data_IF_566280726136
#
_entry.id   IF_566280726136
#
_cell.length_a   1.000
_cell.length_b   1.000
_cell.length_c   1.000
_cell.angle_alpha   90.00
_cell.angle_beta   90.00
_cell.angle_gamma   90.00
#
_symmetry.space_group_name_H-M   'P 1'
#
loop_
_entity.id
_entity.type
_entity.pdbx_description
1 polymer ?
#
# COMPACT_ATOMS: atom_id res chain seq x y z
N UNK A 1 14.81 14.86 -7.21
CA UNK A 1 14.57 14.84 -8.54
C UNK A 1 15.61 15.94 -9.14
N UNK A 2 16.32 15.78 -9.91
CA UNK A 2 16.79 16.72 -10.38
C UNK A 2 16.18 17.55 -11.19
N UNK A 3 15.97 19.23 -10.73
CA UNK A 3 14.88 19.96 -11.50
C UNK A 3 15.43 20.79 -13.00
N UNK A 4 14.94 20.53 -13.66
CA UNK A 4 15.69 20.73 -15.64
C UNK A 4 14.82 22.32 -15.58
N UNK A 5 16.32 23.04 -15.57
CA UNK A 5 15.52 24.56 -15.89
C UNK A 5 14.92 24.68 -17.30
N UNK A 6 13.43 25.13 -17.42
CA UNK A 6 12.83 25.46 -19.01
C UNK A 6 13.88 26.72 -19.31
N UNK A 7 13.98 26.52 -20.06
CA UNK A 7 14.86 27.70 -21.33
C UNK A 7 13.73 28.25 -21.74
N UNK A 8 13.76 29.61 -21.46
CA UNK A 8 12.68 30.54 -22.48
C UNK A 8 13.70 31.23 -23.76
N UNK A 9 13.23 30.87 -25.05
CA UNK A 9 13.61 31.85 -25.83
C UNK A 9 14.28 33.20 -25.51
N UNK A 10 13.12 34.47 -24.98
CA UNK A 10 13.28 35.42 -24.53
C UNK A 10 12.70 35.48 -23.08
N UNK A 11 13.20 36.09 -22.41
CA UNK A 11 13.12 36.46 -20.58
C UNK A 11 12.25 37.48 -20.44
N UNK A 12 12.37 38.50 -21.68
CA UNK A 12 11.64 39.81 -21.17
C UNK A 12 10.32 40.08 -21.45
N UNK A 13 9.34 40.29 -20.59
CA UNK A 13 8.13 39.89 -20.10
C UNK A 13 7.38 41.28 -21.21
N UNK A 14 6.02 41.10 -21.89
CA UNK A 14 5.41 41.68 -22.55
C UNK A 14 4.45 42.10 -21.40
N UNK A 15 5.01 44.42 -21.56
CA UNK A 15 4.01 44.54 -21.21
C UNK A 15 2.81 45.39 -22.37
N UNK A 16 1.67 45.58 -21.03
CA UNK A 16 0.67 46.17 -21.55
C UNK A 16 0.84 47.48 -22.17
N UNK A 17 -0.11 47.44 -23.01
CA UNK A 17 -0.30 48.75 -23.90
C UNK A 17 -0.59 49.74 -23.29
N UNK A 18 -0.12 51.14 -23.03
CA UNK A 18 -0.36 51.97 -22.00
C UNK A 18 0.34 51.60 -20.25
N UNK A 19 0.78 50.96 -19.83
CA UNK A 19 0.71 50.72 -18.39
C UNK A 19 1.50 51.59 -17.92
N UNK A 20 2.31 52.09 -18.87
CA UNK A 20 3.47 53.01 -18.31
C UNK A 20 2.70 54.26 -18.69
N UNK A 21 1.68 54.59 -19.39
CA UNK A 21 1.35 55.88 -19.04
C UNK A 21 -0.23 56.25 -17.81
N UNK A 22 -1.09 54.88 -17.95
CA UNK A 22 -2.02 55.34 -16.72
C UNK A 22 -1.72 54.55 -15.57
N UNK A 23 -1.90 55.00 -14.39
CA UNK A 23 -1.40 54.06 -12.92
C UNK A 23 -2.30 53.37 -12.34
N UNK A 24 -3.45 52.87 -13.34
CA UNK A 24 -4.59 52.56 -13.29
C UNK A 24 -4.51 51.06 -13.79
N UNK A 25 -3.36 51.39 -15.08
CA UNK A 25 -3.09 49.88 -15.16
C UNK A 25 -1.90 49.38 -15.51
N UNK A 26 -2.07 48.39 -14.50
CA UNK A 26 -1.10 47.18 -14.49
C UNK A 26 -0.26 46.68 -15.52
N UNK A 27 0.90 46.52 -15.27
CA UNK A 27 2.20 45.73 -16.25
C UNK A 27 1.79 44.46 -16.40
N UNK A 28 0.62 44.13 -16.48
CA UNK A 28 0.25 42.30 -17.38
C UNK A 28 0.00 42.42 -18.41
N UNK A 29 0.56 41.86 -19.62
CA UNK A 29 0.21 41.59 -20.65
C UNK A 29 -1.20 41.21 -21.28
N UNK A 30 -2.31 41.73 -21.79
CA UNK A 30 -2.93 41.61 -22.42
C UNK A 30 -3.20 42.23 -23.70
N UNK A 31 -3.77 41.44 -24.75
CA UNK A 31 -3.88 41.88 -26.32
C UNK A 31 -4.62 43.13 -26.60
N UNK A 32 -3.99 43.95 -27.21
CA UNK A 32 -3.86 45.39 -27.71
C UNK A 32 -5.46 45.11 -28.31
N UNK A 33 -6.80 45.88 -28.38
CA UNK A 33 -7.49 45.60 -28.91
C UNK A 33 -8.32 47.12 -29.28
N UNK A 34 -9.36 46.70 -30.46
CA UNK A 34 -9.63 48.35 -31.24
C UNK A 34 -8.95 48.45 -32.69
N UNK A 35 -9.66 48.64 -34.12
CA UNK A 35 -9.36 48.43 -35.50
C UNK A 35 -8.04 49.95 -35.12
N UNK A 36 -7.89 50.79 -34.68
CA UNK A 36 -6.95 51.97 -35.06
C UNK A 36 -6.04 51.69 -34.03
N UNK A 37 -5.61 50.46 -32.94
CA UNK A 37 -4.90 50.79 -31.48
C UNK A 37 -3.46 50.06 -32.68
N UNK A 38 -2.72 51.03 -32.59
CA UNK A 38 -1.47 51.27 -33.29
C UNK A 38 -0.41 50.11 -32.80
N UNK A 39 -0.31 49.15 -31.57
CA UNK A 39 0.15 48.20 -31.14
C UNK A 39 -0.44 47.09 -31.70
N UNK A 40 -1.56 46.84 -31.65
CA UNK A 40 -2.43 45.65 -32.74
C UNK A 40 -2.14 45.98 -33.78
N UNK A 41 -2.02 46.91 -34.65
CA UNK A 41 -1.82 47.19 -36.12
C UNK A 41 -0.09 46.82 -36.36
N UNK A 42 0.92 46.51 -35.05
CA UNK A 42 2.15 46.57 -35.21
C UNK A 42 2.69 47.69 -35.98
N UNK A 43 2.83 48.91 -35.79
CA UNK A 43 3.60 50.05 -36.40
C UNK A 43 4.58 50.00 -35.68
N UNK A 44 6.16 50.90 -36.72
CA UNK A 44 7.02 50.54 -36.19
C UNK A 44 6.96 51.72 -34.54
N UNK A 45 8.16 51.18 -33.80
CA UNK A 45 8.52 51.87 -32.75
C UNK A 45 7.71 51.70 -31.74
N UNK A 46 6.20 50.38 -31.87
CA UNK A 46 5.50 50.17 -30.65
C UNK A 46 5.90 49.02 -29.68
N UNK A 47 5.22 48.70 -28.41
CA UNK A 47 5.51 47.85 -27.89
C UNK A 47 5.46 46.30 -28.42
N UNK A 48 6.43 45.42 -28.11
CA UNK A 48 6.69 44.40 -28.84
C UNK A 48 5.38 43.51 -28.58
N UNK A 49 4.52 42.39 -29.24
CA UNK A 49 3.35 41.57 -29.04
C UNK A 49 4.09 40.02 -29.35
N UNK A 50 3.70 39.07 -28.35
CA UNK A 50 3.59 37.68 -28.67
C UNK A 50 3.35 37.75 -30.15
N UNK A 51 3.83 37.16 -30.92
CA UNK A 51 4.12 36.21 -32.15
C UNK A 51 4.59 34.94 -31.93
N UNK A 52 3.77 34.20 -32.87
CA UNK A 52 4.67 32.81 -33.58
C UNK A 52 6.22 32.86 -33.50
N UNK A 53 6.94 31.58 -32.63
CA UNK A 53 7.96 32.36 -32.22
C UNK A 53 8.50 32.41 -30.80
N UNK A 54 7.79 32.92 -30.24
CA UNK A 54 7.87 33.37 -28.46
C UNK A 54 7.58 32.70 -27.76
N UNK A 55 8.16 31.18 -27.76
CA UNK A 55 7.90 30.05 -27.12
C UNK A 55 9.44 29.43 -26.41
N UNK A 56 9.26 28.50 -25.84
CA UNK A 56 10.58 27.83 -25.00
C UNK A 56 11.50 27.18 -26.32
N UNK A 57 12.56 26.98 -25.32
CA UNK A 57 13.40 26.29 -26.53
C UNK A 57 13.32 24.97 -26.85
N UNK A 58 13.46 24.82 -28.60
CA UNK A 58 13.01 23.61 -28.91
C UNK A 58 13.22 22.19 -27.68
N UNK A 59 14.84 22.30 -27.23
CA UNK A 59 15.21 21.12 -26.04
C UNK A 59 13.89 21.17 -25.24
N UNK A 60 13.21 22.11 -24.49
CA UNK A 60 12.67 22.01 -22.99
C UNK A 60 11.12 22.25 -23.61
N UNK A 61 10.73 22.71 -24.60
CA UNK A 61 9.10 22.87 -24.92
C UNK A 61 8.42 21.53 -24.40
N UNK A 62 7.43 21.89 -23.84
CA UNK A 62 6.45 20.90 -23.00
C UNK A 62 7.28 20.15 -22.05
N UNK A 63 8.45 20.30 -21.78
CA UNK A 63 9.05 19.91 -20.29
C UNK A 63 8.43 20.53 -19.18
N UNK A 64 8.21 19.91 -18.17
CA UNK A 64 7.97 19.93 -17.01
C UNK A 64 9.05 19.93 -15.98
N UNK A 65 9.41 20.97 -14.77
CA UNK A 65 10.39 20.88 -13.82
C UNK A 65 10.76 19.50 -13.28
N UNK A 66 9.81 18.58 -13.43
CA UNK A 66 10.51 17.09 -13.07
C UNK A 66 11.35 16.55 -14.12
N UNK A 67 10.97 16.96 -15.11
CA UNK A 67 11.90 16.11 -16.46
C UNK A 67 11.47 15.34 -17.54
N UNK A 68 9.92 15.29 -17.13
CA UNK A 68 8.57 14.31 -17.83
C UNK A 68 8.10 15.54 -18.88
N UNK A 69 8.24 14.62 -20.05
CA UNK A 69 6.92 15.98 -21.09
C UNK A 69 5.19 15.84 -20.81
N UNK A 70 4.70 17.47 -20.42
CA UNK A 70 3.03 17.35 -20.54
C UNK A 70 2.50 16.61 -21.91
N UNK A 71 1.76 15.59 -21.45
CA UNK A 71 1.06 15.54 -22.32
C UNK A 71 -0.71 15.71 -21.47
N UNK A 72 -1.70 16.08 -22.87
CA UNK A 72 -2.80 17.14 -22.18
C UNK A 72 -4.29 15.67 -22.55
N UNK A 73 -4.57 15.03 -21.17
CA UNK A 73 -5.51 14.19 -21.53
C UNK A 73 -7.54 14.72 -21.50
N UNK A 74 -7.57 14.30 -22.99
CA UNK A 74 -8.83 15.33 -22.97
C UNK A 74 -9.98 14.04 -22.60
N UNK A 75 -10.02 12.97 -22.66
CA UNK A 75 -10.57 11.66 -22.05
C UNK A 75 -10.14 10.45 -21.66
N UNK A 76 -11.04 9.28 -20.88
CA UNK A 76 -10.16 8.23 -20.11
C UNK A 76 -9.29 7.42 -21.49
N UNK A 77 -9.52 7.40 -23.01
CA UNK A 77 -8.80 6.32 -23.59
C UNK A 77 -7.62 6.88 -23.91
N UNK A 78 -7.58 8.16 -23.88
CA UNK A 78 -6.12 8.97 -24.09
C UNK A 78 -5.58 9.05 -22.71
N UNK A 79 -5.64 8.60 -21.91
CA UNK A 79 -4.47 7.36 -20.78
C UNK A 79 -4.29 6.61 -20.95
N UNK A 80 -4.33 5.42 -21.68
CA UNK A 80 -3.92 4.33 -22.10
C UNK A 80 -2.98 4.70 -22.85
N UNK A 81 -2.80 5.44 -23.41
CA UNK A 81 -1.27 5.94 -24.38
C UNK A 81 -0.36 6.05 -23.23
N UNK A 82 -0.38 6.53 -22.50
CA UNK A 82 0.52 7.21 -21.19
C UNK A 82 1.22 5.67 -20.70
N UNK A 83 0.30 4.70 -20.05
CA UNK A 83 0.60 3.76 -20.00
C UNK A 83 1.83 2.55 -20.28
N UNK A 84 2.20 3.17 -21.78
CA UNK A 84 3.44 2.53 -23.04
C UNK A 84 4.76 3.64 -22.84
N UNK A 85 4.48 4.90 -22.40
CA UNK A 85 5.33 6.09 -22.37
C UNK A 85 5.06 7.32 -20.58
N UNK A 86 4.73 5.78 -19.49
CA UNK A 86 5.20 6.77 -18.18
C UNK A 86 6.45 7.38 -17.75
N UNK A 87 7.41 6.66 -18.35
CA UNK A 87 8.54 7.26 -18.50
C UNK A 87 9.12 8.65 -18.71
N UNK A 88 8.28 9.33 -20.02
CA UNK A 88 8.15 10.29 -20.90
C UNK A 88 7.71 11.53 -20.27
N UNK A 89 6.21 11.22 -20.10
CA UNK A 89 5.01 11.78 -20.24
C UNK A 89 4.39 11.90 -18.52
N UNK A 90 4.08 12.92 -18.58
CA UNK A 90 3.12 13.17 -17.41
C UNK A 90 1.84 13.98 -17.51
N UNK A 91 0.77 13.43 -17.62
CA UNK A 91 -0.61 13.61 -17.75
C UNK A 91 -1.17 14.81 -17.07
N UNK A 92 -1.51 15.75 -17.52
CA UNK A 92 -2.46 16.72 -16.94
C UNK A 92 -3.72 16.67 -17.77
N UNK A 93 -5.14 16.68 -16.57
CA UNK A 93 -6.07 16.71 -17.20
C UNK A 93 -6.89 17.95 -17.70
N UNK A 94 -6.90 17.79 -18.91
CA UNK A 94 -8.17 18.56 -19.51
C UNK A 94 -8.82 19.63 -18.55
N UNK A 95 -9.27 21.01 -18.75
CA UNK A 95 -10.21 21.76 -17.49
C UNK A 95 -11.46 21.17 -17.87
N UNK A 96 -11.93 20.66 -19.66
CA UNK A 96 -13.03 20.10 -19.89
C UNK A 96 -13.71 18.70 -19.83
N UNK A 97 -12.60 18.18 -19.10
CA UNK A 97 -12.56 16.79 -18.82
C UNK A 97 -13.87 16.61 -17.21
N UNK A 98 -15.07 16.21 -17.57
CA UNK A 98 -16.50 16.03 -16.73
C UNK A 98 -15.87 15.67 -15.36
N UNK A 99 -16.09 16.22 -14.12
CA UNK A 99 -16.12 15.60 -12.71
C UNK A 99 -15.62 13.87 -13.04
N UNK A 100 -16.90 13.67 -13.46
CA UNK A 100 -17.26 12.01 -13.57
C UNK A 100 -16.24 11.19 -14.14
N UNK A 101 -15.56 11.99 -15.54
CA UNK A 101 -14.41 11.27 -16.40
C UNK A 101 -12.96 11.27 -15.07
N UNK A 102 -13.41 12.46 -14.70
CA UNK A 102 -11.62 13.22 -14.09
C UNK A 102 -11.55 11.99 -12.73
N UNK A 103 -12.67 11.54 -12.12
CA UNK A 103 -12.69 10.56 -10.84
C UNK A 103 -11.72 9.20 -11.79
N UNK A 104 -12.37 9.07 -13.48
CA UNK A 104 -12.10 7.66 -13.91
C UNK A 104 -10.64 7.27 -14.11
N UNK A 105 -10.09 8.61 -14.75
CA UNK A 105 -8.45 8.87 -14.72
C UNK A 105 -7.83 8.34 -13.64
N UNK A 106 -8.24 9.01 -12.28
CA UNK A 106 -7.45 8.49 -11.09
C UNK A 106 -8.25 7.56 -10.08
N UNK A 107 -8.59 7.12 -10.35
CA UNK A 107 -8.78 5.36 -10.04
C UNK A 107 -7.52 4.75 -10.19
N UNK A 108 -7.27 3.51 -9.15
CA UNK A 108 -6.67 2.55 -9.01
C UNK A 108 -6.92 1.55 -9.85
N UNK A 109 -5.95 1.01 -10.55
CA UNK A 109 -6.77 -0.12 -11.43
C UNK A 109 -6.29 -1.58 -10.93
N UNK A 110 -7.16 -2.63 -11.12
CA UNK A 110 -6.55 -4.15 -10.20
C UNK A 110 -5.05 -5.03 -11.21
N UNK A 111 -4.30 -4.04 -11.40
CA UNK A 111 -2.73 -4.41 -11.92
C UNK A 111 -2.64 -6.06 -11.63
N UNK A 112 -2.75 -6.71 -10.69
CA UNK A 112 -2.50 -7.66 -10.29
C UNK A 112 -3.35 -9.04 -10.81
N UNK A 113 -4.19 -8.89 -11.38
CA UNK A 113 -5.30 -9.28 -11.86
C UNK A 113 -4.78 -10.10 -12.84
N UNK A 114 -4.98 -11.51 -13.19
CA UNK A 114 -4.72 -12.58 -14.56
C UNK A 114 -3.21 -12.99 -13.91
N UNK A 115 -2.34 -12.70 -12.79
CA UNK A 115 -0.98 -13.24 -12.68
C UNK A 115 -0.91 -13.50 -10.80
N UNK A 116 -1.99 -12.90 -9.80
CA UNK A 116 -2.01 -13.08 -8.68
C UNK A 116 -2.89 -13.74 -8.26
N UNK A 117 -4.22 -13.01 -8.97
CA UNK A 117 -5.42 -14.30 -8.50
C UNK A 117 -6.46 -13.68 -9.93
N UNK A 118 -7.10 -14.24 -10.25
CA UNK A 118 -8.12 -14.37 -11.52
C UNK A 118 -8.93 -13.53 -11.68
N UNK A 119 -8.59 -12.42 -13.11
CA UNK A 119 -9.32 -11.24 -13.83
C UNK A 119 -10.62 -11.50 -14.23
N UNK A 120 -11.28 -12.69 -13.97
CA UNK A 120 -12.07 -12.95 -14.28
C UNK A 120 -13.29 -12.81 -12.63
N UNK A 121 -14.09 -11.82 -13.11
CA UNK A 121 -14.99 -11.58 -11.78
C UNK A 121 -15.84 -12.80 -11.48
N UNK A 122 -16.28 -13.36 -12.42
CA UNK A 122 -17.30 -14.54 -11.77
C UNK A 122 -16.86 -16.19 -11.38
N UNK A 123 -15.51 -15.73 -11.83
CA UNK A 123 -14.56 -17.13 -11.29
C UNK A 123 -13.86 -16.99 -9.48
N UNK A 124 -13.41 -14.97 -9.86
CA UNK A 124 -12.96 -14.77 -8.40
C UNK A 124 -13.82 -15.21 -7.52
N UNK A 125 -15.20 -14.58 -7.71
CA UNK A 125 -16.16 -14.56 -6.50
C UNK A 125 -16.48 -15.92 -6.04
N UNK A 126 -16.31 -17.20 -7.66
CA UNK A 126 -16.56 -18.37 -7.05
C UNK A 126 -15.33 -19.17 -5.93
N UNK A 127 -13.77 -18.39 -6.22
CA UNK A 127 -13.09 -19.04 -5.34
C UNK A 127 -12.58 -18.64 -4.07
N UNK A 128 -13.01 -17.38 -3.94
CA UNK A 128 -13.29 -16.30 -2.61
C UNK A 128 -14.15 -17.21 -2.11
N UNK A 129 -15.50 -17.55 -2.47
CA UNK A 129 -16.55 -18.12 -1.52
C UNK A 129 -16.15 -19.67 -1.21
N UNK A 130 -15.84 -20.07 -2.66
CA UNK A 130 -15.26 -21.99 -1.69
C UNK A 130 -13.94 -21.26 -0.73
N UNK A 131 -13.38 -20.83 -0.85
CA UNK A 131 -12.70 -20.66 0.36
C UNK A 131 -12.97 -20.49 1.84
N UNK A 132 -13.53 -19.55 1.86
CA UNK A 132 -14.75 -19.31 2.85
C UNK A 132 -15.82 -19.96 3.65
N UNK A 133 -16.21 -20.70 2.48
CA UNK A 133 -17.09 -21.41 3.11
C UNK A 133 -16.23 -22.75 3.60
N UNK A 134 -15.12 -23.20 3.04
CA UNK A 134 -14.06 -24.43 3.18
C UNK A 134 -13.54 -24.13 5.00
N UNK A 135 -13.92 -23.20 5.79
CA UNK A 135 -13.32 -22.55 6.93
C UNK A 135 -14.16 -23.35 7.96
N UNK A 136 -13.98 -24.11 8.58
CA UNK A 136 -14.66 -24.51 9.42
C UNK A 136 -14.57 -24.55 10.89
N UNK A 137 -15.34 -23.98 12.01
CA UNK A 137 -15.56 -23.63 13.11
C UNK A 137 -15.15 -25.01 14.08
N UNK A 138 -14.31 -24.42 15.23
CA UNK A 138 -13.95 -25.76 16.22
C UNK A 138 -14.33 -25.09 17.58
N UNK A 139 -14.06 -25.88 18.42
CA UNK A 139 -14.31 -25.14 19.90
C UNK A 139 -13.86 -23.50 20.12
N UNK A 140 -12.43 -23.75 19.54
CA UNK A 140 -11.39 -22.49 20.31
C UNK A 140 -11.75 -20.97 18.93
N UNK A 141 -12.63 -21.88 18.16
CA UNK A 141 -12.84 -20.47 16.84
C UNK A 141 -13.71 -20.68 16.47
N UNK A 142 -14.75 -19.29 16.24
CA UNK A 142 -16.40 -19.97 15.98
C UNK A 142 -16.66 -18.59 15.27
N UNK A 143 -16.26 -18.76 13.97
CA UNK A 143 -16.81 -17.69 13.10
C UNK A 143 -17.79 -17.16 12.83
N UNK A 144 -18.28 -16.00 12.84
CA UNK A 144 -17.75 -14.73 12.62
C UNK A 144 -17.50 -14.16 13.99
N UNK A 145 -16.50 -13.78 14.50
CA UNK A 145 -16.20 -13.22 15.71
C UNK A 145 -16.36 -11.83 15.88
N UNK A 146 -17.41 -11.99 17.04
CA UNK A 146 -17.95 -10.63 17.19
C UNK A 146 -17.18 -10.10 17.77
N UNK A 147 -17.05 -8.16 17.45
CA UNK A 147 -15.80 -7.15 18.03
C UNK A 147 -14.67 -7.58 17.40
N UNK A 148 -14.69 -7.99 16.24
CA UNK A 148 -13.58 -8.38 15.45
C UNK A 148 -13.08 -6.60 14.67
N UNK A 149 -11.58 -6.18 15.67
CA UNK A 149 -11.13 -5.26 15.41
C UNK A 149 -10.10 -5.06 14.14
N UNK A 150 -9.39 -6.30 14.28
CA UNK A 150 -8.51 -6.26 13.28
C UNK A 150 -8.14 -7.74 12.70
N UNK A 151 -7.83 -8.03 11.93
CA UNK A 151 -7.16 -8.80 10.78
C UNK A 151 -5.41 -9.07 10.92
N UNK A 152 -4.98 -10.03 10.97
CA UNK A 152 -3.44 -10.88 10.04
C UNK A 152 -3.99 -11.73 8.82
N UNK A 153 -3.33 -11.07 7.69
CA UNK A 153 -4.19 -12.33 6.76
C UNK A 153 -2.31 -11.67 5.71
N UNK A 154 -2.30 -13.01 4.59
CA UNK A 154 -1.24 -13.00 3.89
C UNK A 154 -1.60 -12.32 2.75
N UNK A 155 -0.50 -12.20 1.64
CA UNK A 155 -0.83 -11.60 0.33
C UNK A 155 0.45 -12.34 -0.94
N UNK A 156 0.55 -13.02 -0.59
CA UNK A 156 0.82 -13.80 -1.94
C UNK A 156 -0.33 -14.06 -2.91
N UNK A 157 -0.15 -14.88 -4.10
CA UNK A 157 -1.03 -14.81 -4.80
C UNK A 157 -1.75 -16.06 -4.36
N UNK A 158 -3.19 -16.32 -4.75
CA UNK A 158 -4.31 -17.01 -4.29
C UNK A 158 -4.45 -18.25 -4.14
N UNK A 159 -3.92 -18.94 -5.22
CA UNK A 159 -3.93 -19.99 -5.51
C UNK A 159 -2.51 -20.59 -4.50
N UNK A 160 -1.89 -19.87 -3.92
CA UNK A 160 -1.53 -20.25 -2.80
C UNK A 160 -1.73 -19.78 -1.08
N UNK A 161 -1.90 -18.41 -0.70
CA UNK A 161 -2.95 -18.24 0.58
C UNK A 161 -3.79 -17.74 0.61
N UNK A 162 -4.97 -17.79 -0.74
CA UNK A 162 -6.25 -17.51 -0.31
C UNK A 162 -6.87 -18.27 0.59
N UNK A 163 -7.16 -19.57 0.50
CA UNK A 163 -7.05 -20.74 1.62
C UNK A 163 -7.01 -20.02 2.80
N UNK A 164 -5.63 -19.47 3.16
CA UNK A 164 -5.25 -19.25 4.58
C UNK A 164 -5.95 -17.73 4.90
N UNK A 165 -6.12 -17.21 3.68
CA UNK A 165 -6.50 -15.49 4.13
C UNK A 165 -8.02 -15.34 4.62
N UNK A 166 -8.61 -16.75 3.71
CA UNK A 166 -10.14 -17.07 4.19
C UNK A 166 -10.41 -17.14 5.59
N UNK A 167 -9.50 -17.75 6.42
CA UNK A 167 -9.81 -17.54 7.94
C UNK A 167 -9.49 -16.51 8.66
N UNK A 168 -8.97 -15.95 8.61
CA UNK A 168 -8.89 -14.33 8.98
C UNK A 168 -10.15 -13.52 8.18
N UNK A 169 -10.96 -13.13 7.01
CA UNK A 169 -11.64 -13.02 6.53
C UNK A 169 -12.81 -13.08 7.13
N UNK A 170 -12.94 -14.73 7.45
CA UNK A 170 -14.49 -15.33 8.02
C UNK A 170 -14.20 -14.95 9.54
N UNK A 171 -13.28 -14.76 9.99
CA UNK A 171 -13.20 -13.97 11.55
C UNK A 171 -14.29 -12.65 11.78
N UNK A 172 -14.11 -12.08 10.50
CA UNK A 172 -15.04 -10.69 10.68
C UNK A 172 -16.36 -10.80 10.43
N UNK A 173 -16.54 -9.65 11.50
CA UNK A 173 -18.25 -9.69 11.54
C UNK A 173 -18.66 -8.22 11.17
N UNK A 174 -19.06 -8.28 10.12
CA UNK A 174 -19.28 -7.21 9.02
C UNK A 174 -20.70 -5.78 9.36
N UNK A 175 -21.32 -6.67 11.01
CA UNK A 175 -22.06 -6.08 11.18
C UNK A 175 -21.86 -4.31 11.57
N UNK A 176 -22.38 -3.24 10.96
CA UNK A 176 -22.25 -1.75 11.61
C UNK A 176 -20.59 -1.44 10.96
N UNK A 177 -20.20 -2.15 10.60
CA UNK A 177 -18.48 -1.65 9.88
C UNK A 177 -18.51 -0.87 8.90
N UNK A 178 -18.38 0.54 8.56
CA UNK A 178 -18.80 0.99 7.30
C UNK A 178 -17.40 1.39 6.65
N UNK A 179 -15.73 1.35 7.45
CA UNK A 179 -14.56 1.67 7.11
C UNK A 179 -13.34 0.73 7.54
N UNK A 180 -12.59 0.24 6.18
CA UNK A 180 -11.49 -0.88 6.43
C UNK A 180 -10.38 0.19 6.46
N UNK A 181 -9.10 0.04 7.44
CA UNK A 181 -8.06 0.07 7.30
C UNK A 181 -7.39 -1.00 6.45
N UNK A 182 -6.63 -1.13 5.39
CA UNK A 182 -5.99 -1.63 4.56
C UNK A 182 -3.92 -1.47 5.13
N UNK A 183 -2.86 -1.89 6.02
CA UNK A 183 -1.33 -1.82 6.18
C UNK A 183 -0.90 -2.76 5.20
N UNK A 184 -0.43 -2.27 4.16
CA UNK A 184 0.99 -3.48 3.37
C UNK A 184 2.05 -3.17 3.66
N UNK A 185 3.09 -3.78 3.88
CA UNK A 185 4.60 -3.33 3.74
C UNK A 185 4.87 -2.66 2.17
N UNK A 186 5.95 -1.99 2.01
CA UNK A 186 6.06 -1.62 0.35
C UNK A 186 7.33 -2.16 -0.09
N UNK A 187 7.41 -3.12 -1.02
CA UNK A 187 8.42 -4.16 -1.57
C UNK A 187 8.74 -3.33 -2.77
N UNK A 188 8.60 -2.07 -3.20
CA UNK A 188 8.72 -2.09 -4.73
C UNK A 188 9.75 -0.52 -4.27
N UNK A 189 9.36 0.22 -2.88
CA UNK A 189 9.77 1.76 -2.98
C UNK A 189 10.43 1.70 -1.90
N UNK A 190 11.69 2.02 -1.65
CA UNK A 190 11.84 2.17 -0.20
C UNK A 190 10.96 3.51 0.51
N UNK A 191 10.83 3.62 1.80
CA UNK A 191 9.80 4.55 2.65
C UNK A 191 10.22 4.46 3.50
N UNK A 192 10.27 5.53 4.75
CA UNK A 192 11.02 5.82 5.73
C UNK A 192 9.47 6.21 6.34
N UNK A 193 8.55 5.57 6.23
CA UNK A 193 7.71 6.48 6.77
C UNK A 193 6.05 5.26 5.91
N UNK A 194 4.99 6.07 6.39
CA UNK A 194 3.80 5.70 6.07
C UNK A 194 3.40 6.71 4.39
N UNK A 195 2.82 6.12 3.12
CA UNK A 195 2.30 7.11 2.42
C UNK A 195 0.69 6.36 2.25
N UNK A 196 -0.22 7.00 1.96
CA UNK A 196 -1.51 7.79 1.31
C UNK A 196 -1.77 7.52 -0.30
N UNK A 197 -2.57 6.98 -0.99
CA UNK A 197 -3.10 7.13 -1.74
C UNK A 197 -3.52 8.46 -2.01
N UNK A 198 -3.55 9.07 -3.38
CA UNK A 198 -4.29 10.23 -4.08
C UNK A 198 -5.42 9.79 -4.69
N UNK A 199 -5.58 8.19 -5.09
CA UNK A 199 -6.71 8.12 -5.72
C UNK A 199 -8.44 8.22 -5.02
N UNK A 200 -9.26 8.13 -5.51
CA UNK A 200 -10.65 8.23 -4.93
C UNK A 200 -11.13 6.88 -4.85
N UNK A 201 -11.24 5.50 -5.63
CA UNK A 201 -11.23 4.32 -5.45
C UNK A 201 -10.27 3.23 -5.79
N UNK A 202 -10.19 2.00 -5.38
CA UNK A 202 -9.42 1.10 -5.83
C UNK A 202 -10.29 -0.03 -6.71
N UNK A 203 -10.36 -0.41 -7.88
CA UNK A 203 -10.97 -1.40 -8.73
C UNK A 203 -10.67 -2.43 -7.93
N UNK A 204 -11.60 -3.42 -8.23
CA UNK A 204 -11.30 -5.10 -8.00
C UNK A 204 -12.15 -5.94 -9.75
N UNK A 205 -12.40 -7.02 -9.78
CA UNK A 205 -12.85 -7.66 -10.46
C UNK A 205 -14.09 -8.05 -10.22
N UNK A 206 -14.49 -7.86 -9.16
CA UNK A 206 -15.86 -8.24 -8.63
C UNK A 206 -16.14 -6.83 -8.08
N UNK A 207 -16.02 -5.59 -7.86
CA UNK A 207 -16.48 -4.53 -7.60
C UNK A 207 -15.58 -3.82 -6.84
N UNK A 208 -15.80 -2.32 -7.76
CA UNK A 208 -14.83 -1.29 -6.81
C UNK A 208 -15.27 -1.09 -5.55
N UNK A 209 -13.77 -0.34 -5.00
CA UNK A 209 -13.90 0.03 -3.32
C UNK A 209 -13.61 1.48 -3.36
N UNK A 210 -14.74 2.35 -2.68
CA UNK A 210 -14.19 3.53 -2.55
C UNK A 210 -13.37 4.35 -1.56
N UNK A 211 -12.44 5.40 -1.57
CA UNK A 211 -11.59 5.76 -0.76
C UNK A 211 -12.07 6.37 0.27
N UNK A 212 -12.18 6.26 1.74
CA UNK A 212 -12.61 7.26 2.65
C UNK A 212 -11.62 8.68 2.48
N UNK A 213 -12.32 9.59 1.61
CA UNK A 213 -11.27 10.83 1.45
C UNK A 213 -10.99 11.95 2.56
N UNK A 214 -12.35 11.93 3.33
CA UNK A 214 -11.87 12.57 4.58
C UNK A 214 -11.17 11.92 5.66
N UNK A 215 -11.11 10.47 6.28
CA UNK A 215 -10.22 10.08 6.93
C UNK A 215 -8.94 10.34 6.01
N UNK A 216 -8.39 9.93 4.89
CA UNK A 216 -7.11 10.32 4.20
C UNK A 216 -6.32 11.65 4.45
N UNK A 217 -7.44 12.70 4.31
CA UNK A 217 -7.10 13.91 4.15
C UNK A 217 -6.87 14.37 5.65
N UNK A 218 -7.74 13.69 6.77
CA UNK A 218 -7.06 13.99 8.32
C UNK A 218 -5.83 13.16 8.89
N UNK A 219 -5.95 11.59 8.03
CA UNK A 219 -4.01 11.51 8.60
C UNK A 219 -3.15 12.31 7.67
N UNK A 220 -3.50 12.93 6.61
CA UNK A 220 -2.36 13.74 5.53
C UNK A 220 -2.15 14.79 6.41
N UNK A 221 -3.17 15.58 7.15
CA UNK A 221 -3.35 16.78 8.21
C UNK A 221 -2.36 16.59 9.48
N UNK A 222 -2.00 15.61 9.64
CA UNK A 222 -1.04 14.94 11.11
C UNK A 222 0.36 15.50 10.24
N UNK A 223 0.41 15.21 9.45
CA UNK A 223 1.69 15.62 8.73
C UNK A 223 3.07 14.33 9.23
N UNK A 224 2.48 13.49 9.25
CA UNK A 224 3.31 11.93 9.67
C UNK A 224 3.26 10.63 8.29
N UNK A 225 2.34 11.46 7.33
CA UNK A 225 2.00 10.39 5.93
C UNK A 225 2.16 10.97 5.11
N UNK A 226 3.14 10.80 4.14
CA UNK A 226 3.20 10.99 2.82
C UNK A 226 2.29 10.60 1.86
N UNK A 227 2.33 10.96 0.34
CA UNK A 227 1.85 10.76 -0.59
C UNK A 227 2.17 9.87 -1.76
N UNK A 228 1.56 8.76 -2.01
CA UNK A 228 1.83 7.85 -3.31
C UNK A 228 1.48 7.78 -4.61
N UNK A 229 2.75 8.33 -5.50
CA UNK A 229 2.32 8.86 -7.01
C UNK A 229 1.62 6.92 -7.47
N UNK A 230 0.05 7.74 -8.51
CA UNK A 230 -0.47 6.51 -9.27
C UNK A 230 0.73 5.13 -9.59
N UNK A 231 1.96 5.35 -9.73
CA UNK A 231 2.72 4.43 -10.31
C UNK A 231 2.97 3.17 -8.59
N UNK A 232 3.51 4.47 -8.26
CA UNK A 232 3.64 3.23 -6.88
C UNK A 232 2.52 2.76 -5.94
N UNK A 233 1.84 2.86 -6.51
CA UNK A 233 -0.05 2.76 -5.86
C UNK A 233 -0.16 1.43 -6.85
N UNK A 234 0.06 1.25 -7.95
CA UNK A 234 -0.23 0.00 -8.68
C UNK A 234 0.62 -0.80 -9.11
N UNK A 235 2.16 -0.73 -8.64
CA UNK A 235 2.77 -1.37 -8.79
C UNK A 235 2.91 -2.38 -7.71
N UNK A 236 2.00 -1.81 -6.23
CA UNK A 236 2.39 -2.00 -5.28
C UNK A 236 0.99 -3.23 -5.00
N UNK A 237 1.51 -4.43 -4.86
CA UNK A 237 0.45 -5.70 -4.59
C UNK A 237 -0.01 -6.33 -2.64
N UNK A 238 0.69 -5.62 -1.90
CA UNK A 238 0.75 -6.26 -0.77
C UNK A 238 -0.92 -5.51 0.05
N UNK A 239 -1.37 -4.48 -0.54
CA UNK A 239 -2.73 -3.30 -0.28
C UNK A 239 -3.70 -4.47 -1.10
N UNK A 240 -2.91 -4.86 -2.74
CA UNK A 240 -4.15 -5.13 -3.70
C UNK A 240 -4.48 -6.80 -3.45
N UNK A 241 -3.85 -7.22 -2.59
CA UNK A 241 -4.72 -8.88 -2.05
C UNK A 241 -5.71 -8.74 -1.58
N UNK A 242 -5.77 -7.78 -0.37
CA UNK A 242 -6.51 -7.59 0.21
C UNK A 242 -7.83 -7.09 -0.27
N UNK A 243 -8.13 -6.58 -1.45
CA UNK A 243 -8.91 -5.88 -1.71
C UNK A 243 -10.60 -7.02 -2.47
N UNK A 244 -9.51 -8.08 -3.09
CA UNK A 244 -10.96 -8.98 -3.66
C UNK A 244 -11.99 -9.72 -2.34
N UNK A 245 -10.78 -9.67 -1.72
CA UNK A 245 -11.46 -10.89 -0.21
C UNK A 245 -12.34 -9.60 0.26
N UNK A 246 -11.98 -8.33 0.99
CA UNK A 246 -12.82 -7.19 1.54
C UNK A 246 -14.00 -7.06 0.48
N UNK A 247 -14.11 -6.88 -0.68
CA UNK A 247 -15.23 -6.52 -1.35
C UNK A 247 -15.93 -7.75 -1.28
N UNK A 248 -15.73 -8.83 -1.29
CA UNK A 248 -16.31 -10.26 -1.39
C UNK A 248 -16.91 -10.45 0.45
N UNK A 249 -16.18 -10.00 1.19
CA UNK A 249 -17.11 -10.41 2.68
C UNK A 249 -18.03 -9.09 3.19
N UNK A 250 -17.69 -8.11 1.77
CA UNK A 250 -18.76 -6.69 2.45
C UNK A 250 -20.15 -6.65 1.47
N UNK A 251 -19.72 -7.62 0.53
CA UNK A 251 -20.04 -7.72 -0.59
C UNK A 251 -21.89 -7.14 -0.77
N UNK A 252 -22.46 -7.13 0.70
CA UNK A 252 -23.92 -6.46 0.81
C UNK A 252 -23.54 -5.27 1.74
N UNK A 253 -22.34 -4.55 1.64
CA UNK A 253 -22.23 -3.41 2.71
C UNK A 253 -21.85 -2.75 1.82
N UNK A 254 -22.08 -1.60 2.10
CA UNK A 254 -21.50 0.07 1.97
C UNK A 254 -20.41 0.36 2.90
N UNK A 255 -19.02 0.01 2.10
CA UNK A 255 -17.87 0.24 2.64
C UNK A 255 -16.74 1.39 2.42
N UNK A 256 -16.15 1.93 2.64
CA UNK A 256 -14.93 2.82 1.80
C UNK A 256 -14.07 1.79 3.23
N UNK A 257 -12.57 2.38 1.97
CA UNK A 257 -11.31 1.74 2.67
C UNK A 257 -10.09 2.87 2.90
N UNK A 258 -9.34 2.63 3.43
CA UNK A 258 -8.27 3.34 4.09
C UNK A 258 -6.80 2.76 3.63
N UNK A 259 -5.79 2.48 2.13
CA UNK A 259 -4.96 2.22 2.24
C UNK A 259 -4.07 2.68 2.70
N UNK A 260 -2.95 2.12 3.66
CA UNK A 260 -1.83 2.64 3.80
C UNK A 260 -0.68 1.68 3.54
N UNK A 261 -0.06 2.55 2.90
CA UNK A 261 1.43 1.46 2.51
C UNK A 261 2.59 2.43 3.48
N UNK A 262 3.07 0.78 4.23
CA UNK A 262 3.88 1.18 5.46
C UNK A 262 4.91 1.16 4.80
N UNK A 263 6.33 1.83 5.31
CA UNK A 263 7.70 1.46 4.36
C UNK A 263 8.84 0.73 5.48
N UNK A 264 9.83 0.84 5.42
CA UNK A 264 10.98 0.24 6.55
C UNK A 264 11.33 1.44 7.33
N UNK A 265 10.08 1.28 8.66
CA UNK A 265 10.03 2.09 9.47
C UNK A 265 11.11 1.41 11.26
N UNK A 266 11.06 2.02 12.00
CA UNK A 266 11.68 2.06 12.97
C UNK A 266 10.82 1.68 14.48
N UNK A 267 10.49 1.15 15.40
CA UNK A 267 9.86 0.76 16.83
C UNK A 267 9.37 2.37 17.18
N UNK A 268 9.89 3.14 17.08
CA UNK A 268 9.42 4.82 17.66
C UNK A 268 8.39 5.20 16.58
N UNK A 269 8.37 5.30 15.17
CA UNK A 269 7.92 4.89 14.43
C UNK A 269 6.59 4.36 14.33
N UNK A 270 6.85 3.22 14.57
CA UNK A 270 5.36 1.93 14.91
C UNK A 270 4.74 2.76 15.57
N UNK A 271 4.87 3.02 16.96
CA UNK A 271 4.41 3.60 17.97
C UNK A 271 3.83 4.96 17.61
N UNK A 272 4.20 5.68 17.11
CA UNK A 272 4.07 7.00 16.85
C UNK A 272 2.94 7.09 15.81
N UNK A 273 2.97 6.33 14.66
CA UNK A 273 1.77 5.81 13.57
C UNK A 273 0.27 5.16 14.13
N UNK A 274 1.24 4.13 15.34
CA UNK A 274 -0.56 3.26 15.98
C UNK A 274 -0.76 3.95 16.94
N UNK A 275 -0.45 4.78 17.56
CA UNK A 275 -0.88 5.99 18.21
C UNK A 275 -2.39 7.01 17.47
N UNK A 276 -1.69 7.31 16.00
CA UNK A 276 -2.39 8.15 15.31
C UNK A 276 -4.04 6.99 14.93
N UNK A 277 -3.69 5.60 14.61
CA UNK A 277 -4.59 4.90 14.20
C UNK A 277 -5.42 4.58 15.57
N UNK A 278 -4.80 4.60 16.88
CA UNK A 278 -5.61 3.68 17.63
C UNK A 278 -7.12 4.38 17.88
N UNK A 279 -7.41 5.89 17.71
CA UNK A 279 -8.43 6.27 17.66
C UNK A 279 -9.86 5.95 16.33
N UNK A 280 -9.06 5.31 15.51
CA UNK A 280 -9.80 5.00 14.01
C UNK A 280 -10.08 3.47 14.73
N UNK A 281 -9.15 2.45 14.85
CA UNK A 281 -9.72 0.94 15.57
C UNK A 281 -10.18 0.81 16.85
N UNK A 282 -10.26 2.05 17.72
CA UNK A 282 -11.02 1.88 19.01
C UNK A 282 -12.59 2.50 18.67
N UNK A 283 -13.02 2.79 16.93
CA UNK A 283 -14.69 3.39 16.79
C UNK A 283 -15.34 1.98 16.45
N UNK A 284 -16.39 2.01 16.49
CA UNK A 284 -17.11 0.58 16.28
C UNK A 284 -17.77 0.31 14.80
N UNK A 285 -17.41 1.02 14.08
CA UNK A 285 -17.51 1.25 12.48
C UNK A 285 -16.80 1.36 11.98
N UNK A 286 -15.51 0.35 12.33
CA UNK A 286 -14.35 0.56 11.72
C UNK A 286 -13.08 -0.77 11.89
N UNK A 287 -12.57 -1.49 10.86
CA UNK A 287 -11.97 -2.66 11.02
C UNK A 287 -10.27 -2.43 9.97
N UNK A 288 -9.95 -3.18 11.14
CA UNK A 288 -8.16 -2.85 10.41
C UNK A 288 -7.40 -4.32 9.67
N UNK A 289 -7.24 -4.36 8.55
CA UNK A 289 -6.45 -5.37 7.48
C UNK A 289 -4.93 -5.22 7.53
N UNK A 290 -3.92 -5.68 8.74
CA UNK A 290 -2.86 -6.04 8.41
C UNK A 290 -2.27 -6.98 7.56
N UNK A 291 -1.24 -6.93 6.24
CA UNK A 291 -0.93 -7.52 5.28
C UNK A 291 0.30 -7.99 5.73
N UNK A 292 0.51 -9.54 5.88
CA UNK A 292 1.50 -10.12 6.06
C UNK A 292 1.62 -11.43 5.74
N UNK A 293 2.63 -11.63 4.74
CA UNK A 293 3.32 -13.24 4.69
C UNK A 293 4.50 -13.32 5.89
N UNK A 294 4.50 -15.01 6.09
CA UNK A 294 5.43 -14.78 7.27
C UNK A 294 7.55 -15.09 6.92
N UNK A 295 7.68 -16.52 7.29
CA UNK A 295 9.03 -16.79 6.81
C UNK A 295 9.52 -17.03 5.33
N UNK A 296 9.72 -16.37 4.24
CA UNK A 296 10.43 -16.53 3.22
C UNK A 296 11.45 -17.33 3.05
N UNK A 297 12.00 -18.74 3.18
CA UNK A 297 12.57 -19.62 3.27
C UNK A 297 13.33 -19.58 1.94
N UNK A 298 14.71 -19.53 1.76
CA UNK A 298 15.25 -20.79 0.64
C UNK A 298 16.75 -19.64 0.11
N UNK A 299 17.56 -20.42 -0.64
CA UNK A 299 18.67 -19.41 -1.50
C UNK A 299 18.03 -17.82 -1.82
N UNK A 300 16.80 -18.15 -2.86
CA UNK A 300 16.25 -17.41 -3.65
C UNK A 300 16.20 -16.09 -3.07
N UNK A 301 15.68 -15.71 -1.69
CA UNK A 301 15.23 -14.68 -0.82
C UNK A 301 16.90 -14.88 0.03
N UNK A 302 17.97 -15.15 -0.06
CA UNK A 302 19.01 -15.38 0.89
C UNK A 302 18.82 -15.76 2.18
N UNK A 303 17.89 -16.27 2.24
CA UNK A 303 17.05 -16.31 4.03
C UNK A 303 17.16 -18.16 3.77
N UNK A 304 18.30 -18.73 4.47
CA UNK A 304 18.05 -19.91 4.94
C UNK A 304 18.46 -20.52 6.30
N UNK A 305 17.92 -19.94 7.52
CA UNK A 305 18.06 -19.95 8.53
C UNK A 305 17.21 -21.20 9.22
N UNK A 306 18.24 -21.82 9.78
CA UNK A 306 17.99 -23.27 10.29
C UNK A 306 17.53 -23.35 12.10
N UNK A 307 17.35 -23.96 12.57
CA UNK A 307 16.74 -24.36 13.81
C UNK A 307 17.29 -25.96 14.25
N UNK A 308 18.40 -26.33 14.50
CA UNK A 308 18.87 -27.75 14.61
C UNK A 308 17.82 -28.29 15.31
N UNK A 309 17.28 -27.62 16.50
CA UNK A 309 16.09 -28.40 17.41
C UNK A 309 14.74 -26.87 17.20
N UNK A 310 14.08 -27.51 18.07
CA UNK A 310 12.82 -26.22 18.03
C UNK A 310 12.92 -25.86 19.22
N UNK A 311 13.18 -24.02 19.32
CA UNK A 311 13.26 -23.62 20.81
C UNK A 311 12.41 -24.10 21.64
N UNK A 312 12.40 -24.13 22.87
CA UNK A 312 13.81 -23.58 23.52
C UNK A 312 14.57 -24.63 23.74
N UNK A 313 16.08 -24.35 22.95
CA UNK A 313 16.56 -25.15 22.66
C UNK A 313 18.37 -24.59 23.26
N UNK A 314 19.27 -25.06 24.10
CA UNK A 314 20.50 -24.46 23.74
C UNK A 314 21.36 -24.54 22.83
N UNK A 315 20.91 -25.36 21.02
CA UNK A 315 21.52 -25.52 20.29
C UNK A 315 21.45 -24.18 19.16
N UNK A 316 22.55 -23.46 19.25
CA UNK A 316 22.07 -22.23 18.41
C UNK A 316 21.72 -22.73 16.84
N UNK A 317 20.95 -21.95 16.47
CA UNK A 317 20.49 -21.71 15.15
C UNK A 317 21.68 -21.37 14.45
N UNK A 318 21.61 -22.22 12.83
CA UNK A 318 22.62 -21.89 11.65
C UNK A 318 21.90 -21.57 10.56
N UNK A 319 22.95 -20.90 9.27
CA UNK A 319 22.49 -20.83 8.33
C UNK A 319 22.69 -21.87 7.40
N UNK A 320 22.07 -22.50 6.66
CA UNK A 320 22.41 -23.44 5.69
C UNK A 320 23.04 -22.43 4.74
N UNK A 321 23.70 -23.87 4.44
CA UNK A 321 24.42 -24.01 2.82
C UNK A 321 24.56 -25.19 2.25
N UNK A 322 25.36 -25.79 1.45
CA UNK A 322 25.34 -26.69 1.03
C UNK A 322 26.79 -27.47 1.67
N UNK A 323 27.55 -26.51 2.58
CA UNK A 323 28.69 -27.54 3.26
C UNK A 323 27.77 -27.68 4.83
N UNK A 324 27.05 -26.65 5.09
CA UNK A 324 26.90 -26.58 6.53
C UNK A 324 25.20 -27.69 6.66
N UNK A 325 24.80 -28.16 5.18
CA UNK A 325 23.53 -28.89 5.68
C UNK A 325 23.78 -30.46 5.59
N UNK A 326 25.20 -30.65 4.87
CA UNK A 326 25.70 -32.10 5.17
C UNK A 326 25.98 -32.35 6.69
N UNK A 327 25.82 -31.80 7.66
CA UNK A 327 26.49 -31.65 8.81
C UNK A 327 25.28 -31.64 9.81
N UNK A 328 24.01 -31.86 9.15
CA UNK A 328 22.70 -31.92 10.12
C UNK A 328 21.87 -33.07 9.27
N UNK A 329 21.34 -34.01 10.75
CA UNK A 329 20.39 -34.99 9.53
C UNK A 329 18.81 -34.12 9.27
N UNK A 330 18.95 -33.87 8.17
CA UNK A 330 17.59 -33.51 7.48
C UNK A 330 16.12 -34.34 7.68
N UNK A 331 16.56 -35.64 7.69
CA UNK A 331 15.73 -36.45 7.15
C UNK A 331 15.12 -36.54 8.96
N UNK A 332 15.39 -36.42 10.25
CA UNK A 332 15.01 -36.42 11.45
C UNK A 332 14.62 -34.98 11.67
N UNK A 333 14.94 -34.11 11.49
CA UNK A 333 14.44 -32.54 11.30
C UNK A 333 14.60 -31.82 10.37
N UNK A 334 13.26 -32.31 9.31
CA UNK A 334 12.81 -31.62 8.08
C UNK A 334 13.29 -29.78 8.22
N UNK A 335 13.79 -29.71 6.95
CA UNK A 335 13.60 -27.95 7.08
C UNK A 335 12.58 -27.10 7.19
N UNK A 336 11.65 -27.90 6.88
CA UNK A 336 10.20 -27.32 7.00
C UNK A 336 9.80 -26.90 8.34
N UNK A 337 9.98 -28.06 9.18
CA UNK A 337 9.66 -28.21 10.79
C UNK A 337 10.57 -26.75 11.33
N UNK A 338 11.55 -26.65 10.91
CA UNK A 338 12.54 -25.41 11.78
C UNK A 338 11.83 -24.18 11.16
N UNK A 339 11.31 -24.51 9.89
CA UNK A 339 10.59 -23.01 9.06
C UNK A 339 9.09 -22.74 9.94
N UNK A 340 8.58 -23.59 10.30
CA UNK A 340 7.21 -24.43 11.15
C UNK A 340 7.63 -23.38 12.55
N UNK A 341 9.00 -23.58 13.38
CA UNK A 341 9.05 -23.65 14.88
C UNK A 341 9.76 -22.20 14.72
N UNK A 342 10.05 -21.58 13.97
CA UNK A 342 10.48 -20.30 13.59
C UNK A 342 9.31 -19.29 13.44
N UNK A 343 8.31 -19.27 12.60
CA UNK A 343 6.89 -18.49 12.59
C UNK A 343 6.22 -18.73 13.86
N UNK A 344 5.97 -20.00 14.55
CA UNK A 344 5.27 -20.07 15.42
C UNK A 344 5.93 -19.70 17.07
N UNK A 345 7.44 -19.49 16.99
CA UNK A 345 8.04 -18.82 18.13
C UNK A 345 7.72 -16.99 17.82
N UNK A 346 6.86 -16.34 16.60
CA UNK A 346 6.85 -15.56 16.24
C UNK A 346 5.61 -15.00 16.52
N UNK A 347 4.67 -16.23 16.29
CA UNK A 347 3.22 -16.21 16.75
C UNK A 347 3.07 -15.90 17.74
N UNK A 348 3.87 -17.05 18.79
CA UNK A 348 3.94 -17.04 20.45
C UNK A 348 3.34 -15.38 21.01
N UNK A 349 4.94 -14.78 20.34
CA UNK A 349 5.11 -13.96 20.79
C UNK A 349 4.37 -12.84 20.63
N UNK A 350 3.55 -12.54 19.44
CA UNK A 350 2.28 -11.73 19.29
C UNK A 350 1.25 -12.11 19.56
N UNK A 351 0.99 -13.32 20.27
CA UNK A 351 -0.56 -13.67 20.91
C UNK A 351 -0.04 -13.29 22.12
N UNK A 352 -2.02 -12.70 22.44
CA UNK A 352 -2.24 -12.03 23.46
C UNK A 352 -3.70 -12.03 23.80
N UNK A 353 -3.48 -12.44 25.17
CA UNK A 353 -3.03 -12.86 26.23
C UNK A 353 -2.20 -14.45 26.21
N UNK A 354 -1.41 -14.58 26.05
CA UNK A 354 -0.76 -14.03 27.63
C UNK A 354 0.63 -12.46 27.38
N UNK A 355 0.45 -12.05 26.66
CA UNK A 355 1.35 -10.93 26.42
C UNK A 355 0.50 -9.86 26.65
N UNK A 356 0.65 -8.70 26.90
CA UNK A 356 0.28 -7.12 26.31
C UNK A 356 0.91 -6.82 24.80
N UNK A 357 -0.44 -5.92 24.55
CA UNK A 357 0.50 -5.18 23.03
C UNK A 357 1.59 -4.26 23.51
N UNK A 358 2.11 -3.67 24.39
CA UNK A 358 3.79 -3.29 24.66
C UNK A 358 4.46 -4.72 24.95
N UNK A 359 3.82 -5.84 25.66
CA UNK A 359 5.29 -6.78 25.43
C UNK A 359 5.57 -7.52 24.24
N UNK A 360 4.30 -7.23 23.36
CA UNK A 360 4.58 -8.03 22.07
C UNK A 360 5.11 -7.91 21.47
N UNK A 361 5.35 -5.90 21.34
CA UNK A 361 5.67 -5.33 20.65
C UNK A 361 7.04 -5.23 20.51
N UNK A 362 7.75 -5.30 22.11
CA UNK A 362 8.92 -5.42 22.38
C UNK A 362 9.75 -6.51 21.84
N UNK A 363 9.10 -7.93 22.74
CA UNK A 363 9.12 -9.07 22.06
C UNK A 363 9.68 -9.57 21.07
N UNK A 364 9.16 -8.65 19.58
CA UNK A 364 8.62 -9.28 18.83
C UNK A 364 10.06 -8.40 17.86
N UNK A 365 10.40 -7.20 18.58
CA UNK A 365 11.38 -6.39 17.67
C UNK A 365 12.82 -7.42 18.49
N UNK A 366 12.55 -7.91 19.52
CA UNK A 366 13.85 -8.75 20.00
C UNK A 366 14.02 -9.91 18.48
N UNK A 367 12.91 -10.81 18.60
CA UNK A 367 12.64 -11.44 17.64
C UNK A 367 12.98 -11.58 16.72
N UNK A 368 12.58 -10.21 15.73
CA UNK A 368 13.10 -9.88 14.25
C UNK A 368 14.95 -9.65 14.15
N UNK A 369 15.10 -8.77 15.60
CA UNK A 369 16.76 -8.61 15.73
C UNK A 369 17.57 -10.03 15.55
N UNK A 370 17.23 -11.13 16.49
CA UNK A 370 17.62 -12.28 16.68
C UNK A 370 17.66 -13.46 15.52
N UNK A 371 16.71 -13.26 15.09
CA UNK A 371 16.36 -14.66 13.70
C UNK A 371 16.54 -13.69 12.40
N UNK A 372 16.32 -12.52 12.30
CA UNK A 372 16.21 -12.02 10.75
C UNK A 372 14.79 -12.47 10.02
N UNK A 373 14.17 -13.02 10.55
CA UNK A 373 12.73 -13.26 10.04
C UNK A 373 12.91 -12.95 9.08
N UNK A 374 12.17 -13.23 7.60
CA UNK A 374 11.37 -12.44 6.81
C UNK A 374 10.17 -12.14 6.50
N UNK A 375 9.48 -11.90 7.60
CA UNK A 375 8.23 -11.52 7.71
C UNK A 375 8.36 -10.20 7.10
N UNK A 376 7.58 -9.90 5.72
CA UNK A 376 7.46 -9.05 4.96
C UNK A 376 6.60 -7.40 5.93
N UNK A 377 5.46 -8.16 7.05
CA UNK A 377 3.91 -7.25 6.99
C UNK A 377 4.79 -6.79 8.55
N UNK A 378 6.06 -6.97 8.87
CA UNK A 378 6.33 -6.95 10.29
C UNK A 378 6.52 -5.22 11.09
N UNK A 379 6.67 -4.32 9.72
CA UNK A 379 6.21 -3.33 10.09
C UNK A 379 4.78 -2.89 10.32
N UNK A 380 3.94 -3.26 9.40
CA UNK A 380 2.30 -3.16 9.51
C UNK A 380 1.78 -3.64 10.84
N UNK A 381 2.53 -4.99 11.44
CA UNK A 381 1.89 -5.61 12.23
C UNK A 381 2.91 -4.54 13.36
N UNK A 382 4.06 -4.28 13.34
CA UNK A 382 4.49 -3.22 14.49
C UNK A 382 3.76 -1.62 14.88
N UNK A 383 3.08 -1.57 13.51
CA UNK A 383 2.27 0.07 14.09
C UNK A 383 0.84 -0.80 14.52
N UNK A 384 0.51 -1.94 14.11
CA UNK A 384 -1.19 -2.59 14.90
C UNK A 384 -0.61 -2.71 16.35
N UNK A 385 0.31 -3.05 16.55
CA UNK A 385 1.18 -3.50 18.26
C UNK A 385 0.76 -2.11 18.69
N UNK A 386 1.63 -0.85 18.31
CA UNK A 386 1.64 0.60 18.55
C UNK A 386 0.37 1.22 18.98
N UNK A 387 -1.03 1.07 17.84
CA UNK A 387 -2.22 0.94 18.49
C UNK A 387 -2.72 0.17 18.98
N UNK A 388 -2.78 -0.96 19.65
CA UNK A 388 -2.92 -1.67 20.75
C UNK A 388 -2.67 -1.22 21.97
N UNK A 389 -0.91 -1.07 22.07
CA UNK A 389 -0.40 -0.39 23.50
C UNK A 389 -0.90 0.49 23.85
N UNK A 390 -1.59 1.46 22.56
CA UNK A 390 -1.89 3.02 23.22
C UNK A 390 -3.59 2.85 23.58
N UNK A 391 -4.06 1.99 23.08
CA UNK A 391 -5.19 1.62 23.54
C UNK A 391 -5.49 0.97 25.05
N UNK A 392 -4.33 -0.19 24.91
CA UNK A 392 -4.16 -0.70 26.50
C UNK A 392 -3.96 0.24 27.64
N UNK A 393 -3.27 1.83 27.05
CA UNK A 393 -3.06 2.28 28.31
C UNK A 393 -4.20 3.69 28.44
N UNK A 394 -5.44 3.10 27.52
CA UNK A 394 -6.98 3.59 27.72
C UNK A 394 -7.40 2.57 28.25
N UNK A 395 -7.03 1.29 29.03
CA UNK A 395 -7.85 0.34 29.69
C UNK A 395 -8.49 -0.63 28.65
N UNK A 396 -8.59 -0.54 27.27
CA UNK A 396 -8.84 -1.81 26.68
C UNK A 396 -7.76 -3.15 26.59
N UNK A 397 -8.04 -4.30 26.81
CA UNK A 397 -7.24 -5.28 26.90
C UNK A 397 -7.31 -6.00 25.34
N UNK A 398 -5.76 -5.91 24.57
CA UNK A 398 -6.41 -6.40 23.58
C UNK A 398 -6.41 -7.89 23.26
N UNK A 399 -7.15 -8.60 22.71
CA UNK A 399 -6.96 -10.37 22.70
C UNK A 399 -6.85 -10.80 21.24
N UNK A 400 -5.49 -10.90 20.70
CA UNK A 400 -5.03 -11.56 18.97
C UNK A 400 -4.79 -13.07 19.42
N UNK A 401 -5.68 -13.53 18.13
CA UNK A 401 -5.96 -15.21 18.30
C UNK A 401 -5.35 -15.74 16.85
N UNK A 402 -4.35 -16.60 16.63
CA UNK A 402 -4.13 -17.21 15.37
C UNK A 402 -5.04 -18.62 15.08
N UNK A 403 -6.02 -18.06 13.93
CA UNK A 403 -6.51 -19.13 13.53
C UNK A 403 -5.98 -20.08 12.29
N UNK A 404 -4.75 -19.75 11.96
CA UNK A 404 -4.47 -20.58 10.63
C UNK A 404 -3.09 -20.54 10.39
N UNK A 405 -2.18 -21.44 9.96
CA UNK A 405 -0.57 -21.47 9.60
C UNK A 405 -1.08 -22.64 8.49
N UNK A 406 0.02 -22.21 7.53
CA UNK A 406 0.39 -23.20 6.30
C UNK A 406 1.77 -22.40 5.60
N UNK A 407 2.51 -23.42 4.84
CA UNK A 407 3.51 -23.14 4.18
C UNK A 407 3.09 -23.36 2.40
N UNK A 408 3.74 -22.81 1.59
CA UNK A 408 3.60 -22.89 0.11
C UNK A 408 3.86 -24.01 -0.28
N UNK A 409 4.77 -24.84 0.37
CA UNK A 409 5.36 -26.04 0.17
C UNK A 409 6.08 -26.45 1.60
N UNK A 410 6.49 -28.11 1.35
CA UNK A 410 7.45 -28.61 2.62
C UNK A 410 8.68 -28.45 2.19
N UNK A 411 9.92 -27.69 2.58
CA UNK A 411 11.24 -27.93 2.58
C UNK A 411 11.84 -29.15 3.25
N UNK A 412 12.42 -29.22 2.52
CA UNK A 412 13.61 -30.80 2.50
C UNK A 412 14.66 -31.07 2.87
N UNK A 413 15.43 -29.78 1.40
CA UNK A 413 16.23 -29.78 0.72
C UNK A 413 17.20 -28.43 0.53
N UNK A 414 17.86 -27.56 1.19
CA UNK A 414 18.21 -26.30 0.68
C UNK A 414 18.39 -25.44 -0.69
N UNK A 415 17.75 -26.64 -1.79
CA UNK A 415 17.63 -26.19 -2.91
C UNK A 415 16.05 -25.82 -2.97
N UNK A 416 15.54 -26.42 -1.85
CA UNK A 416 13.75 -25.66 -1.98
C UNK A 416 13.77 -24.50 -1.30
N UNK A 417 12.90 -23.91 -1.44
CA UNK A 417 12.03 -22.49 -0.99
C UNK A 417 10.58 -22.49 -0.90
N UNK A 418 10.12 -22.01 -0.12
CA UNK A 418 8.93 -21.90 0.56
C UNK A 418 8.46 -20.64 1.15
N UNK A 419 7.41 -19.87 1.29
CA UNK A 419 6.83 -19.15 1.72
C UNK A 419 6.22 -19.38 2.97
N UNK A 420 6.07 -18.83 4.26
CA UNK A 420 4.87 -19.53 5.30
C UNK A 420 3.64 -18.38 4.98
N UNK A 421 2.27 -18.79 5.83
CA UNK A 421 1.16 -18.05 5.81
C UNK A 421 0.25 -17.70 6.80
N UNK A 422 -0.13 -16.88 7.66
CA UNK A 422 -0.38 -16.79 8.99
C UNK A 422 -1.88 -16.38 9.03
N UNK A 423 -2.70 -16.43 9.37
CA UNK A 423 -4.12 -16.02 9.42
C UNK A 423 -4.29 -15.46 10.99
N UNK A 424 -4.64 -14.10 11.77
CA UNK A 424 -5.45 -14.00 12.93
C UNK A 424 -6.54 -12.76 12.84
N UNK A 425 -7.15 -12.93 14.13
CA UNK A 425 -7.81 -11.80 14.61
C UNK A 425 -7.23 -11.25 15.84
N UNK A 426 -8.11 -9.72 15.81
CA UNK A 426 -7.52 -9.32 17.14
C UNK A 426 -9.29 -8.83 17.47
N UNK A 427 -9.46 -8.64 18.83
CA UNK A 427 -10.78 -7.87 19.64
C UNK A 427 -10.05 -7.60 20.89
N UNK A 428 -11.04 -6.53 21.69
CA UNK A 428 -10.94 -5.99 22.75
C UNK A 428 -11.39 -6.84 23.88
#
# INVERSE_FOLDING_TARGET
>A
MVKIPIIKKRTKPFKRHQSDRYKGVKEAWRKPKGIDNRVRRRFKGQLPMPKIGYGSNKKTRHLLPNGLKKFLVNNVREVDLLLMHNKTFAAEIAHNVSSRNRITILERHATHANSWYTGDGQKLDSELTTNLTAVEASHEFKPPIKGCKAIIAPHAGYSYSGPTAAWAYKSIDVTGIKRVFILGPSHHVYLDGCALSKCTKYETPIGDLPLDQETIAQLKGTGNFSEMDLQTDEDEHSIEMHLPYVRKVFEKNDISIVPILVGAINKEKETAIGAILAPYLAADDTLCVVSSDFCHWGTRFQYTFYYPKPPPSSEAPVRLSRSTSALHDLSKHPIHTSIDALDHEAMELLTMPPNTGHLAHHLFAEYLTRTKNTICGRHPIGVLLGALETLEAEGRVPHLQWVRYAQSSECYNINDSSVSYASAYVTF
#
